data_IF_898605366265
#
_entry.id   IF_898605366265
#
_cell.length_a   1.000
_cell.length_b   1.000
_cell.length_c   1.000
_cell.angle_alpha   90.00
_cell.angle_beta   90.00
_cell.angle_gamma   90.00
#
_symmetry.space_group_name_H-M   'P 1'
#
loop_
_entity.id
_entity.type
_entity.pdbx_description
1 polymer ?
#
# COMPACT_ATOMS: atom_id res chain seq x y z
N UNK A 1 9.23 34.30 17.24
CA UNK A 1 7.98 33.22 17.06
C UNK A 1 8.02 32.67 15.65
N UNK A 2 9.04 32.26 15.29
CA UNK A 2 9.02 31.74 13.11
C UNK A 2 9.02 29.66 13.67
N UNK A 3 10.14 29.76 14.91
CA UNK A 3 10.23 28.42 14.82
C UNK A 3 9.08 27.60 14.94
N UNK A 4 8.10 28.02 16.15
CA UNK A 4 6.84 27.31 16.06
C UNK A 4 6.13 26.96 14.67
N UNK A 5 5.61 27.85 14.01
CA UNK A 5 5.41 27.77 12.94
C UNK A 5 5.87 27.15 11.29
N UNK A 6 7.65 26.89 11.53
CA UNK A 6 8.15 26.09 10.66
C UNK A 6 7.72 24.56 11.52
N UNK A 7 7.94 24.51 12.48
CA UNK A 7 8.21 22.81 12.87
C UNK A 7 6.29 22.07 12.77
N UNK A 8 5.27 23.26 12.78
CA UNK A 8 4.22 23.17 12.48
C UNK A 8 4.26 22.30 11.23
N UNK A 9 4.83 23.42 10.03
CA UNK A 9 4.49 22.68 8.91
C UNK A 9 5.38 21.80 8.48
N UNK A 10 6.42 21.15 8.70
CA UNK A 10 7.21 20.22 9.15
C UNK A 10 6.13 18.79 9.54
N UNK A 11 5.82 18.48 10.79
CA UNK A 11 4.99 18.01 11.19
C UNK A 11 3.72 17.91 10.39
N UNK A 12 2.92 18.65 9.48
CA UNK A 12 1.79 18.46 8.78
C UNK A 12 2.41 17.67 7.59
N UNK A 13 3.77 18.25 6.70
CA UNK A 13 4.14 17.40 5.93
C UNK A 13 4.65 16.19 5.98
N UNK A 14 5.30 15.79 6.78
CA UNK A 14 5.19 14.57 7.50
C UNK A 14 4.08 13.35 7.72
N UNK A 15 3.04 13.98 8.49
CA UNK A 15 2.08 13.46 8.16
C UNK A 15 1.31 12.89 7.30
N UNK A 16 1.28 13.99 6.17
CA UNK A 16 1.02 13.94 5.02
C UNK A 16 1.31 12.67 4.09
N UNK A 17 3.01 12.43 4.20
CA UNK A 17 4.08 12.03 3.88
C UNK A 17 4.00 10.04 4.22
N UNK A 18 3.32 10.39 5.47
CA UNK A 18 2.85 8.90 6.26
C UNK A 18 1.70 8.25 5.77
N UNK A 19 1.06 8.73 5.50
CA UNK A 19 -0.22 8.47 4.73
C UNK A 19 -0.20 8.81 3.59
N UNK A 20 0.30 8.89 2.43
CA UNK A 20 1.08 8.85 1.46
C UNK A 20 1.60 7.70 1.02
N UNK A 21 2.65 6.91 2.28
CA UNK A 21 3.27 6.07 1.86
C UNK A 21 2.76 4.86 2.71
N UNK A 22 1.10 4.76 2.80
CA UNK A 22 0.60 3.91 3.30
C UNK A 22 -0.14 3.79 2.03
N UNK A 23 -0.61 4.08 1.40
CA UNK A 23 -1.78 4.65 0.20
C UNK A 23 -0.70 4.04 -0.94
N UNK A 24 0.65 4.30 -0.77
CA UNK A 24 1.39 3.88 -1.88
C UNK A 24 1.40 2.12 -1.97
N UNK A 25 1.65 2.09 -0.73
CA UNK A 25 1.85 0.27 -0.32
C UNK A 25 0.84 -0.05 -0.92
N UNK A 26 -0.82 0.34 -0.30
CA UNK A 26 -1.82 -0.56 -0.81
C UNK A 26 -1.91 -0.43 -2.37
N UNK A 27 -1.65 0.56 -2.99
CA UNK A 27 -1.71 0.38 -4.53
C UNK A 27 -1.03 -0.13 -4.56
N UNK A 28 0.41 -0.50 -4.48
CA UNK A 28 1.62 -1.60 -4.86
C UNK A 28 0.78 -2.92 -4.23
N UNK A 29 -0.48 -3.51 -3.59
CA UNK A 29 -0.18 -4.72 -3.36
C UNK A 29 -1.72 -4.79 -4.29
N UNK A 30 -2.56 -3.98 -4.35
CA UNK A 30 -3.19 -4.59 -5.57
C UNK A 30 -2.92 -4.16 -6.99
N UNK A 31 -1.88 -3.45 -7.43
CA UNK A 31 -0.96 -3.63 -8.87
C UNK A 31 -0.73 -5.21 -9.03
N UNK A 32 -0.29 -5.23 -7.96
CA UNK A 32 0.50 -7.55 -7.53
C UNK A 32 -0.58 -7.80 -7.72
N UNK A 33 -2.01 -7.83 -7.23
CA UNK A 33 -2.52 -8.88 -6.95
C UNK A 33 -3.69 -8.64 -8.75
N UNK A 34 -3.62 -7.93 -9.10
CA UNK A 34 -3.96 -7.22 -10.15
C UNK A 34 -3.58 -8.47 -11.52
N UNK A 35 -2.25 -8.09 -11.39
CA UNK A 35 -0.84 -8.87 -12.35
C UNK A 35 -1.04 -10.74 -11.81
N UNK A 36 -1.24 -10.90 -10.41
CA UNK A 36 -1.90 -12.43 -10.55
C UNK A 36 -2.76 -12.69 -10.92
N UNK A 37 -3.90 -11.80 -10.98
CA UNK A 37 -5.07 -12.44 -11.60
C UNK A 37 -5.32 -12.18 -13.09
N UNK A 38 -4.04 -11.46 -13.90
CA UNK A 38 -4.21 -11.19 -14.95
C UNK A 38 -3.52 -12.02 -16.12
N UNK A 39 -2.61 -12.94 -15.12
CA UNK A 39 -1.70 -14.06 -15.80
C UNK A 39 -2.89 -15.17 -16.16
N UNK A 40 -2.46 -15.41 -17.54
CA UNK A 40 -2.95 -16.92 -17.90
C UNK A 40 -2.18 -17.93 -17.69
N UNK A 41 -3.00 -18.92 -17.46
CA UNK A 41 -3.07 -20.12 -17.30
C UNK A 41 -3.13 -20.36 -15.50
N UNK A 42 -2.89 -21.79 -14.98
CA UNK A 42 -2.90 -21.91 -13.75
C UNK A 42 -1.46 -21.22 -12.90
N UNK A 43 -2.18 -20.80 -11.83
CA UNK A 43 -1.13 -19.91 -10.94
C UNK A 43 -0.27 -21.01 -10.06
N UNK A 44 1.18 -20.99 -9.47
CA UNK A 44 1.40 -21.94 -9.13
C UNK A 44 0.92 -21.84 -8.03
N UNK A 45 0.85 -23.02 -6.79
CA UNK A 45 0.99 -22.78 -5.54
C UNK A 45 0.93 -21.84 -4.58
N UNK A 46 2.29 -21.02 -4.92
CA UNK A 46 2.71 -20.17 -4.26
C UNK A 46 2.43 -18.75 -4.47
N UNK A 47 2.08 -18.76 -5.75
CA UNK A 47 1.14 -17.58 -6.29
C UNK A 47 -0.27 -17.73 -6.24
N UNK A 48 -0.86 -18.77 -5.75
CA UNK A 48 -2.02 -18.75 -5.31
C UNK A 48 -2.56 -18.63 -3.81
N UNK A 49 -1.00 -18.63 -3.40
CA UNK A 49 -1.07 -18.49 -1.79
C UNK A 49 -0.89 -17.05 -1.69
N UNK A 50 0.14 -16.38 -2.28
CA UNK A 50 -0.13 -15.44 -2.21
C UNK A 50 -0.74 -14.43 -3.11
N UNK A 51 -1.87 -14.57 -3.73
CA UNK A 51 -2.86 -13.70 -4.24
C UNK A 51 -3.82 -14.41 -3.30
N UNK A 52 -4.39 -15.48 -2.50
CA UNK A 52 -5.05 -15.52 -0.90
C UNK A 52 -4.43 -14.39 -0.05
N UNK A 53 -3.26 -13.92 0.19
CA UNK A 53 -3.16 -13.53 1.17
C UNK A 53 -3.40 -12.20 0.68
N UNK A 54 -2.70 -11.58 -0.50
CA UNK A 54 -2.88 -10.05 -0.83
C UNK A 54 -5.00 -9.89 -1.17
N UNK A 55 -5.22 -10.74 -1.00
CA UNK A 55 -6.44 -10.68 -1.32
C UNK A 55 -7.46 -10.03 0.52
N UNK A 56 -6.68 -11.51 1.28
CA UNK A 56 -6.93 -10.64 2.61
C UNK A 56 -6.50 -9.72 3.55
N UNK A 57 -5.23 -8.91 2.78
CA UNK A 57 -4.42 -8.44 3.74
C UNK A 57 -5.24 -6.80 2.89
N UNK A 58 -5.92 -6.85 1.62
CA UNK A 58 -6.20 -5.82 1.13
C UNK A 58 -8.15 -5.79 1.75
N UNK A 59 -8.77 -6.77 1.91
CA UNK A 59 -9.93 -6.89 2.41
C UNK A 59 -10.17 -6.73 3.83
N UNK A 60 -9.29 -6.75 4.64
CA UNK A 60 -9.37 -6.81 6.49
C UNK A 60 -9.30 -5.87 6.89
N UNK A 61 -9.70 -4.76 6.31
CA UNK A 61 -9.14 -2.97 6.56
C UNK A 61 -10.63 -2.32 7.12
#
# INVERSE_FOLDING_TARGET
MVEGKELCEFQTMWTIKKQDLGLKERVSKMKLLDSLIAKQGPLADYEEALKKKLINELMSD
#
